data_IF_626617182916
#
_entry.id   IF_626617182916
#
_cell.length_a   1.000
_cell.length_b   1.000
_cell.length_c   1.000
_cell.angle_alpha   90.00
_cell.angle_beta   90.00
_cell.angle_gamma   90.00
#
_symmetry.space_group_name_H-M   'P 1'
#
loop_
_entity.id
_entity.type
_entity.pdbx_description
1 polymer ?
#
# COMPACT_ATOMS: atom_id res chain seq x y z
N UNK A 1 2.91 -24.38 -20.80
CA UNK A 1 1.96 -23.99 -21.77
C UNK A 1 1.40 -22.24 -20.84
N UNK A 2 0.97 -21.32 -21.66
CA UNK A 2 0.73 -19.91 -21.28
C UNK A 2 -0.83 -19.98 -20.92
N UNK A 3 -1.23 -19.52 -20.12
CA UNK A 3 -2.22 -19.30 -19.60
C UNK A 3 -3.08 -18.21 -20.16
N UNK A 4 -4.29 -18.04 -20.39
CA UNK A 4 -4.98 -17.03 -21.10
C UNK A 4 -5.02 -16.25 -20.23
N UNK A 5 -4.82 -14.60 -21.56
CA UNK A 5 -4.43 -13.28 -20.05
C UNK A 5 -6.40 -13.03 -20.34
N UNK A 6 -6.42 -12.80 -18.64
CA UNK A 6 -7.90 -12.15 -18.03
C UNK A 6 -7.62 -10.88 -17.61
N UNK A 7 -8.01 -9.59 -17.90
CA UNK A 7 -8.42 -8.27 -17.76
C UNK A 7 -9.68 -8.68 -16.56
N UNK A 8 -9.41 -8.01 -15.37
CA UNK A 8 -10.24 -7.44 -14.19
C UNK A 8 -11.04 -6.17 -14.68
N UNK A 9 -12.24 -5.37 -14.78
CA UNK A 9 -12.18 -4.50 -14.30
C UNK A 9 -11.64 -3.27 -13.91
N UNK A 10 -11.46 -1.93 -13.75
CA UNK A 10 -10.48 -1.31 -12.31
C UNK A 10 -11.77 -1.12 -11.54
N UNK A 11 -10.60 -1.20 -10.18
CA UNK A 11 -11.82 -0.73 -9.03
C UNK A 11 -11.11 -0.03 -8.31
N UNK A 12 -11.70 1.13 -7.92
CA UNK A 12 -11.26 2.10 -7.33
C UNK A 12 -11.56 1.68 -5.51
N UNK A 13 -10.64 1.70 -5.01
CA UNK A 13 -11.02 1.69 -3.73
C UNK A 13 -11.09 3.06 -3.02
N UNK A 14 -12.00 3.36 -1.84
CA UNK A 14 -12.41 4.52 -1.43
C UNK A 14 -10.85 4.90 -0.13
N UNK A 15 -10.06 3.75 -0.12
CA UNK A 15 -9.20 4.25 0.65
C UNK A 15 -7.56 3.41 0.16
N UNK A 16 -7.04 4.22 0.44
CA UNK A 16 -5.15 3.35 0.24
C UNK A 16 -4.68 1.99 0.83
N UNK A 17 -3.55 1.08 -0.19
CA UNK A 17 -3.15 0.15 0.60
C UNK A 17 -2.11 0.63 1.01
N UNK A 18 -1.05 0.44 1.35
CA UNK A 18 -0.02 0.79 1.73
C UNK A 18 0.90 -0.42 1.15
N UNK A 19 2.18 0.55 0.34
CA UNK A 19 2.87 -0.74 -0.05
C UNK A 19 3.50 -1.76 0.87
N UNK A 20 4.02 -2.43 0.00
CA UNK A 20 4.78 -3.58 1.10
C UNK A 20 3.71 -4.66 1.86
N UNK A 21 2.72 -4.10 1.48
CA UNK A 21 1.68 -5.09 2.77
C UNK A 21 1.10 -6.16 2.03
N UNK A 22 1.78 -6.48 0.69
CA UNK A 22 1.48 -7.70 -0.33
C UNK A 22 1.94 -9.17 0.45
N UNK A 23 3.31 -9.24 0.79
CA UNK A 23 3.86 -9.82 1.78
C UNK A 23 3.31 -10.68 2.37
N UNK A 24 2.84 -9.64 3.63
CA UNK A 24 2.24 -10.16 5.04
C UNK A 24 0.79 -10.92 4.59
N UNK A 25 -0.29 -10.40 3.65
CA UNK A 25 -1.24 -11.14 3.36
C UNK A 25 -1.17 -12.31 2.26
N UNK A 26 -0.16 -12.70 1.51
CA UNK A 26 0.17 -13.64 1.01
C UNK A 26 0.14 -14.91 1.85
N UNK A 27 0.96 -14.71 3.39
CA UNK A 27 1.39 -15.61 4.35
C UNK A 27 0.30 -16.38 4.51
N UNK A 28 -1.29 -15.62 4.72
CA UNK A 28 -2.41 -16.30 4.96
C UNK A 28 -2.70 -17.16 3.95
N UNK A 29 -3.12 -16.29 2.47
CA UNK A 29 -3.30 -17.03 1.71
C UNK A 29 -2.85 -18.19 1.33
N UNK A 30 -1.23 -18.48 1.94
CA UNK A 30 -0.67 -20.18 1.27
C UNK A 30 -1.31 -20.74 2.89
N UNK A 31 -1.30 -20.23 3.89
CA UNK A 31 -1.20 -21.16 5.01
C UNK A 31 -2.79 -21.79 5.15
N UNK A 32 -3.84 -20.97 5.04
CA UNK A 32 -5.23 -20.88 4.67
C UNK A 32 -5.73 -22.40 3.72
N UNK A 33 -5.43 -22.46 2.75
CA UNK A 33 -5.70 -23.48 1.83
C UNK A 33 -5.22 -25.13 2.31
N UNK A 34 -3.81 -24.65 2.95
CA UNK A 34 -2.84 -26.04 3.32
C UNK A 34 -3.61 -26.73 4.85
N UNK A 35 -4.08 -25.63 5.56
CA UNK A 35 -4.71 -25.99 6.91
C UNK A 35 -6.00 -26.92 6.37
N UNK A 36 -6.95 -26.30 5.37
CA UNK A 36 -8.32 -26.78 4.85
C UNK A 36 -8.17 -27.73 4.33
N UNK A 37 -7.23 -27.68 3.73
CA UNK A 37 -6.78 -29.28 3.09
C UNK A 37 -6.22 -30.37 4.02
N UNK A 38 -5.99 -30.55 5.30
CA UNK A 38 -5.39 -31.16 6.21
C UNK A 38 -6.60 -31.61 6.74
N UNK A 39 -7.32 -30.57 7.39
CA UNK A 39 -8.85 -30.63 7.59
C UNK A 39 -9.94 -31.46 7.23
N UNK A 40 -9.91 -31.31 6.20
CA UNK A 40 -10.56 -31.88 5.06
C UNK A 40 -10.38 -33.85 4.60
N UNK A 41 -9.13 -33.84 4.68
CA UNK A 41 -8.54 -35.07 4.81
C UNK A 41 -8.76 -35.95 6.34
N UNK A 42 -8.70 -35.20 7.46
CA UNK A 42 -9.10 -35.37 8.76
C UNK A 42 -11.14 -35.96 8.91
N UNK A 43 -11.43 -35.13 7.82
CA UNK A 43 -13.09 -34.83 7.78
C UNK A 43 -13.39 -36.37 6.82
N UNK A 44 -12.44 -36.85 6.27
CA UNK A 44 -13.01 -37.77 5.81
C UNK A 44 -13.10 -38.95 6.08
N UNK A 45 -12.02 -39.16 7.64
CA UNK A 45 -11.87 -40.39 8.21
C UNK A 45 -12.69 -40.43 9.55
N UNK A 46 -13.14 -38.88 9.83
CA UNK A 46 -13.52 -38.62 11.29
C UNK A 46 -15.15 -38.55 10.90
N UNK A 47 -15.41 -37.76 9.59
CA UNK A 47 -16.66 -37.75 9.26
C UNK A 47 -17.58 -36.81 10.14
N UNK A 48 -16.79 -35.49 10.58
CA UNK A 48 -17.45 -34.94 11.35
C UNK A 48 -18.35 -34.04 11.38
N UNK A 49 -19.68 -33.54 10.95
CA UNK A 49 -19.81 -32.33 10.97
C UNK A 49 -19.18 -30.80 11.00
N UNK A 50 -18.58 -31.05 12.66
CA UNK A 50 -18.02 -30.02 12.77
C UNK A 50 -16.66 -29.59 12.26
N UNK A 51 -15.92 -30.55 11.94
CA UNK A 51 -14.96 -30.27 10.51
C UNK A 51 -15.74 -29.64 9.62
N UNK A 52 -16.32 -30.00 9.01
CA UNK A 52 -16.42 -29.40 7.80
C UNK A 52 -17.28 -28.34 8.00
N UNK A 53 -17.86 -27.83 8.66
CA UNK A 53 -18.42 -26.72 8.90
C UNK A 53 -17.08 -25.59 9.28
N UNK A 54 -16.79 -26.01 10.24
CA UNK A 54 -15.07 -24.99 10.37
C UNK A 54 -14.08 -24.91 8.87
N UNK A 55 -13.73 -25.89 8.23
CA UNK A 55 -13.64 -26.25 7.11
C UNK A 55 -14.57 -24.99 5.96
N UNK A 56 -15.58 -24.89 6.05
CA UNK A 56 -16.14 -24.43 5.34
C UNK A 56 -16.17 -22.67 5.87
N UNK A 57 -15.58 -22.06 6.64
CA UNK A 57 -15.56 -20.84 7.14
C UNK A 57 -14.23 -20.65 6.75
N UNK A 58 -13.29 -21.55 7.25
CA UNK A 58 -11.99 -20.98 6.89
C UNK A 58 -11.60 -20.78 4.78
N UNK A 59 -12.60 -21.63 4.48
CA UNK A 59 -12.20 -21.44 3.07
C UNK A 59 -13.37 -19.83 2.50
N UNK A 60 -14.29 -19.35 3.35
CA UNK A 60 -14.79 -17.68 3.53
C UNK A 60 -13.80 -16.94 3.62
N UNK A 61 -12.81 -17.26 4.37
CA UNK A 61 -12.22 -16.51 4.78
C UNK A 61 -10.67 -16.49 3.59
N UNK A 62 -10.62 -17.63 3.17
CA UNK A 62 -9.78 -17.62 1.99
C UNK A 62 -9.87 -16.91 0.99
N UNK A 63 -11.28 -16.75 0.61
CA UNK A 63 -11.52 -15.91 -0.37
C UNK A 63 -11.58 -14.09 -0.48
N UNK A 64 -11.92 -14.18 0.60
CA UNK A 64 -11.74 -12.08 1.16
C UNK A 64 -10.23 -12.05 1.15
N UNK A 65 -9.23 -13.35 2.05
CA UNK A 65 -7.85 -12.70 1.80
C UNK A 65 -7.04 -13.12 0.44
N UNK A 66 -8.21 -13.99 -0.47
CA UNK A 66 -7.61 -14.16 -1.86
C UNK A 66 -7.46 -12.39 -2.71
N UNK A 67 -8.69 -12.21 -2.48
CA UNK A 67 -9.34 -10.36 -2.91
C UNK A 67 -8.25 -9.69 -2.63
N UNK A 68 -8.26 -10.06 -0.83
CA UNK A 68 -6.86 -8.82 -0.58
C UNK A 68 -5.31 -8.77 -1.11
N UNK A 69 -4.89 -10.25 -1.11
CA UNK A 69 -3.33 -10.51 -2.05
C UNK A 69 -3.51 -10.21 -3.43
N UNK A 70 -4.69 -10.27 -4.02
CA UNK A 70 -4.61 -9.47 -5.27
C UNK A 70 -4.60 -8.07 -5.21
N UNK A 71 -5.46 -7.42 -4.75
CA UNK A 71 -5.80 -5.72 -4.34
C UNK A 71 -4.09 -5.24 -4.44
N UNK A 72 -3.68 -5.78 -3.22
CA UNK A 72 -2.48 -5.45 -2.13
C UNK A 72 -0.92 -5.82 -3.60
N UNK A 73 -1.13 -6.91 -4.45
CA UNK A 73 0.06 -7.33 -5.46
C UNK A 73 -0.21 -6.57 -6.59
N UNK A 74 -1.31 -5.91 -6.45
CA UNK A 74 -1.37 -4.96 -7.77
C UNK A 74 -0.77 -3.13 -7.48
N UNK A 75 -0.80 -3.08 -6.17
CA UNK A 75 0.23 -1.81 -5.55
C UNK A 75 1.67 -1.73 -5.58
N UNK A 76 1.92 -3.24 -4.91
CA UNK A 76 3.07 -3.18 -4.60
C UNK A 76 3.86 -3.96 -6.51
N UNK A 77 3.04 -4.59 -7.26
CA UNK A 77 3.43 -4.78 -8.81
C UNK A 77 3.55 -3.07 -9.39
N UNK A 78 2.98 -2.48 -9.32
CA UNK A 78 2.83 -1.10 -10.15
C UNK A 78 3.94 -0.55 -9.71
N UNK A 79 4.18 -0.45 -8.08
CA UNK A 79 5.08 0.87 -7.98
C UNK A 79 6.89 -0.01 -8.05
N UNK A 80 6.46 -1.08 -7.95
CA UNK A 80 7.90 -1.98 -8.24
C UNK A 80 8.28 -1.70 -9.66
N UNK A 81 7.62 -2.01 -10.78
CA UNK A 81 7.54 -1.67 -12.26
C UNK A 81 8.73 -1.23 -12.91
N UNK A 82 8.58 0.36 -12.53
CA UNK A 82 9.43 1.12 -13.26
C UNK A 82 10.89 0.74 -13.23
N UNK A 83 11.05 0.15 -11.73
CA UNK A 83 12.21 -0.21 -11.74
C UNK A 83 13.09 -1.59 -12.06
N UNK A 84 12.24 -2.77 -12.86
CA UNK A 84 12.45 -3.86 -12.86
C UNK A 84 12.86 -4.07 -14.25
N UNK A 85 14.05 -4.94 -14.63
CA UNK A 85 14.91 -4.81 -15.87
C UNK A 85 13.43 -5.90 -16.46
N UNK A 86 13.58 -6.76 -17.82
CA UNK A 86 12.73 -6.90 -18.98
C UNK A 86 12.37 -8.79 -18.25
N UNK A 87 13.50 -9.30 -17.65
CA UNK A 87 12.87 -10.86 -17.38
C UNK A 87 12.08 -10.53 -15.83
N UNK A 88 12.17 -9.60 -15.14
CA UNK A 88 11.69 -9.55 -14.09
C UNK A 88 9.90 -8.70 -14.32
N UNK A 89 10.57 -8.10 -15.11
CA UNK A 89 8.86 -7.93 -15.35
C UNK A 89 7.45 -8.70 -15.95
N UNK A 90 8.31 -9.83 -16.66
CA UNK A 90 8.15 -11.11 -16.87
C UNK A 90 7.44 -11.84 -16.39
N UNK A 91 8.02 -12.31 -15.30
CA UNK A 91 7.95 -13.16 -14.05
C UNK A 91 7.28 -12.58 -13.03
N UNK A 92 6.87 -11.24 -13.17
CA UNK A 92 5.71 -10.43 -12.42
C UNK A 92 4.36 -10.63 -13.00
N UNK A 93 4.46 -10.62 -14.65
CA UNK A 93 3.02 -10.85 -15.02
C UNK A 93 2.78 -12.18 -15.07
N UNK A 94 3.53 -13.03 -15.28
CA UNK A 94 3.43 -14.31 -15.16
C UNK A 94 2.57 -14.48 -13.81
N UNK A 95 3.11 -14.01 -12.86
CA UNK A 95 2.79 -14.03 -11.52
C UNK A 95 1.55 -13.36 -10.90
N UNK A 96 1.32 -12.36 -11.73
CA UNK A 96 0.41 -12.07 -11.45
C UNK A 96 -0.84 -12.51 -12.10
N UNK A 97 -0.61 -13.12 -13.04
CA UNK A 97 -1.96 -13.67 -14.09
C UNK A 97 -2.15 -15.18 -13.02
N UNK A 98 -1.30 -16.23 -12.61
CA UNK A 98 -1.63 -16.98 -12.24
C UNK A 98 -2.01 -16.93 -10.25
N UNK A 99 -1.81 -15.53 -9.63
CA UNK A 99 -2.37 -14.89 -9.24
C UNK A 99 -3.92 -14.84 -9.09
N UNK A 100 -4.61 -14.30 -10.01
CA UNK A 100 -5.60 -13.61 -10.62
C UNK A 100 -6.92 -15.11 -10.93
N UNK A 101 -5.54 -16.16 -11.66
CA UNK A 101 -6.43 -17.66 -11.45
C UNK A 101 -6.92 -17.80 -9.85
N UNK A 102 -6.01 -18.24 -9.15
CA UNK A 102 -6.28 -18.51 -8.03
C UNK A 102 -7.15 -17.57 -7.66
N UNK A 103 -7.19 -16.81 -7.38
CA UNK A 103 -8.04 -15.48 -6.34
C UNK A 103 -9.82 -16.08 -7.09
N UNK A 104 -9.34 -16.11 -8.26
CA UNK A 104 -11.25 -16.59 -9.06
C UNK A 104 -11.23 -18.29 -8.82
N UNK A 105 -10.59 -18.95 -9.04
CA UNK A 105 -10.48 -20.39 -8.23
C UNK A 105 -10.77 -20.61 -6.65
N UNK A 106 -10.84 -19.39 -5.94
CA UNK A 106 -10.70 -19.79 -4.61
C UNK A 106 -12.34 -19.56 -4.21
N UNK A 107 -13.19 -18.37 -5.26
CA UNK A 107 -14.76 -18.59 -5.49
C UNK A 107 -15.33 -19.68 -5.75
N UNK A 108 -14.55 -20.15 -7.02
CA UNK A 108 -15.22 -21.56 -7.46
C UNK A 108 -14.69 -23.01 -6.10
N UNK A 109 -14.05 -22.48 -5.73
CA UNK A 109 -13.77 -23.60 -4.60
C UNK A 109 -14.75 -23.73 -3.17
N UNK A 110 -14.79 -22.45 -3.17
CA UNK A 110 -16.28 -21.81 -2.42
C UNK A 110 -17.60 -22.64 -2.49
N UNK A 111 -17.80 -22.14 -3.67
CA UNK A 111 -18.78 -22.75 -4.34
C UNK A 111 -18.98 -24.29 -4.71
N UNK A 112 -17.99 -25.20 -5.00
CA UNK A 112 -18.19 -26.70 -4.67
C UNK A 112 -17.92 -27.02 -3.56
N UNK A 113 -17.13 -26.17 -2.43
CA UNK A 113 -18.00 -26.85 -1.14
C UNK A 113 -19.02 -26.57 -0.75
N UNK A 114 -19.95 -25.59 -1.14
CA UNK A 114 -20.76 -25.80 -0.42
C UNK A 114 -22.07 -26.47 -1.63
N UNK A 115 -21.79 -26.90 -2.96
CA UNK A 115 -22.50 -28.00 -3.50
C UNK A 115 -22.24 -29.38 -2.36
N UNK A 116 -20.54 -29.93 -2.24
CA UNK A 116 -20.50 -30.79 -1.56
C UNK A 116 -21.42 -30.86 0.16
N UNK A 117 -21.60 -29.70 0.53
CA UNK A 117 -22.06 -29.85 1.49
C UNK A 117 -23.73 -30.40 1.70
N UNK A 118 -24.21 -30.23 0.07
CA UNK A 118 -26.00 -30.20 -0.35
C UNK A 118 -26.43 -31.54 -0.81
N UNK A 119 -25.19 -31.60 -1.80
CA UNK A 119 -25.81 -33.06 -2.52
C UNK A 119 -24.39 -34.41 -2.01
N UNK A 120 -24.89 -35.33 -2.44
CA UNK A 120 -24.25 -36.96 -2.45
C UNK A 120 -22.63 -37.01 -2.94
N UNK A 121 -22.45 -38.07 -2.79
CA UNK A 121 -20.60 -38.36 -2.61
C UNK A 121 -19.74 -38.16 -3.90
N UNK A 122 -20.52 -37.77 -4.55
CA UNK A 122 -19.72 -37.41 -5.59
C UNK A 122 -18.86 -35.86 -5.82
N UNK A 123 -19.90 -35.35 -5.55
CA UNK A 123 -19.44 -33.64 -5.34
C UNK A 123 -18.40 -33.39 -4.24
N UNK A 124 -18.76 -34.24 -2.88
CA UNK A 124 -17.71 -33.93 -2.11
C UNK A 124 -16.12 -34.68 -2.43
N UNK A 125 -15.87 -35.76 -3.65
CA UNK A 125 -14.74 -35.90 -4.98
C UNK A 125 -14.39 -34.79 -5.58
N UNK A 126 -15.19 -34.11 -5.82
CA UNK A 126 -14.82 -33.67 -6.98
C UNK A 126 -14.36 -32.04 -6.36
N UNK A 127 -14.74 -31.82 -5.17
CA UNK A 127 -14.67 -30.60 -4.33
C UNK A 127 -12.84 -30.89 -4.03
N UNK A 128 -12.96 -32.07 -3.45
CA UNK A 128 -11.34 -32.71 -2.82
C UNK A 128 -10.65 -32.34 -4.13
N UNK A 129 -10.64 -32.91 -5.26
CA UNK A 129 -9.90 -32.96 -6.77
C UNK A 129 -9.81 -31.10 -6.83
N UNK A 130 -10.45 -30.30 -6.79
CA UNK A 130 -10.79 -28.69 -7.02
C UNK A 130 -9.69 -28.34 -5.94
N UNK A 131 -9.68 -28.99 -4.58
CA UNK A 131 -9.06 -28.21 -3.32
C UNK A 131 -7.62 -28.88 -3.68
N UNK A 132 -7.32 -29.92 -3.76
CA UNK A 132 -5.73 -30.27 -3.94
C UNK A 132 -5.31 -29.70 -5.48
N UNK A 133 -5.93 -29.54 -6.73
CA UNK A 133 -5.58 -28.74 -7.52
C UNK A 133 -5.09 -26.89 -7.35
N UNK A 134 -6.23 -26.69 -6.66
CA UNK A 134 -6.25 -25.12 -5.84
C UNK A 134 -4.91 -24.90 -5.12
N UNK A 135 -4.25 -25.85 -3.59
CA UNK A 135 -3.44 -26.10 -2.85
C UNK A 135 -1.96 -26.28 -3.85
N UNK A 136 -2.19 -26.87 -5.12
CA UNK A 136 -0.84 -27.25 -5.34
C UNK A 136 -0.54 -25.72 -6.33
N UNK A 137 -1.22 -24.85 -6.72
CA UNK A 137 -1.52 -24.00 -7.90
C UNK A 137 -0.80 -22.82 -6.49
N UNK A 138 -1.33 -22.65 -5.18
CA UNK A 138 -1.09 -21.86 -4.46
C UNK A 138 0.40 -21.94 -4.04
N UNK A 139 1.11 -23.17 -3.71
CA UNK A 139 3.09 -23.31 -3.63
C UNK A 139 3.60 -23.14 -5.01
N UNK A 140 2.99 -23.35 -6.14
CA UNK A 140 3.40 -22.81 -7.29
C UNK A 140 3.41 -21.01 -7.06
N UNK A 141 2.59 -20.50 -6.75
CA UNK A 141 2.30 -18.98 -6.99
C UNK A 141 3.20 -18.69 -5.59
N UNK A 142 3.62 -19.25 -4.72
CA UNK A 142 4.24 -18.70 -3.40
C UNK A 142 6.06 -19.08 -4.19
N UNK A 143 6.14 -20.26 -4.86
CA UNK A 143 7.40 -20.30 -5.42
C UNK A 143 7.76 -18.64 -6.58
N UNK A 144 7.23 -18.64 -7.45
CA UNK A 144 7.35 -17.51 -8.15
C UNK A 144 7.26 -16.23 -7.27
N UNK A 145 6.39 -16.01 -6.54
CA UNK A 145 6.60 -14.85 -5.54
C UNK A 145 8.31 -15.27 -5.30
N UNK A 146 8.68 -15.65 -4.14
CA UNK A 146 9.83 -15.75 -3.75
C UNK A 146 10.94 -15.87 -4.91
N UNK A 147 10.60 -16.23 -6.18
CA UNK A 147 11.41 -15.79 -7.19
C UNK A 147 11.80 -14.18 -7.63
N UNK A 148 10.37 -13.64 -7.27
CA UNK A 148 10.32 -12.16 -7.98
C UNK A 148 11.17 -11.28 -6.52
N UNK A 149 10.82 -11.70 -5.54
CA UNK A 149 11.86 -11.21 -4.46
C UNK A 149 13.29 -11.69 -4.19
N UNK A 150 13.48 -12.80 -3.94
CA UNK A 150 14.93 -13.38 -3.99
C UNK A 150 15.89 -13.24 -5.23
N UNK A 151 15.45 -13.49 -6.29
CA UNK A 151 16.16 -13.54 -7.61
C UNK A 151 16.09 -11.97 -8.67
N UNK A 152 15.02 -11.38 -8.16
CA UNK A 152 14.71 -10.18 -8.53
C UNK A 152 14.75 -9.11 -8.05
N UNK A 153 15.06 -9.15 -6.72
CA UNK A 153 15.18 -7.87 -5.92
C UNK A 153 14.00 -7.07 -5.50
N UNK A 154 12.81 -8.01 -6.16
CA UNK A 154 11.35 -7.16 -5.94
C UNK A 154 11.34 -6.37 -4.44
N UNK A 155 11.06 -5.16 -4.85
CA UNK A 155 10.66 -4.44 -3.32
C UNK A 155 11.41 -4.56 -2.06
N UNK A 156 12.72 -5.05 -2.28
CA UNK A 156 13.87 -5.46 -1.62
C UNK A 156 14.54 -4.42 -1.57
N UNK A 157 15.38 -4.34 -3.06
CA UNK A 157 16.19 -3.51 -3.31
C UNK A 157 16.35 -2.28 -3.44
N UNK A 158 14.85 -1.46 -3.75
CA UNK A 158 14.14 0.14 -3.75
C UNK A 158 14.22 0.69 -2.01
N UNK A 159 14.06 -0.55 -1.37
CA UNK A 159 13.63 -0.27 -0.19
C UNK A 159 14.65 -0.17 0.45
N UNK A 160 16.26 -0.67 0.45
CA UNK A 160 17.55 -0.51 0.90
C UNK A 160 17.78 0.83 0.13
N UNK A 161 17.69 1.28 -1.16
CA UNK A 161 18.17 2.68 -1.61
C UNK A 161 17.72 4.02 -0.89
N UNK A 162 15.67 3.52 -0.57
CA UNK A 162 15.50 4.13 0.09
C UNK A 162 15.89 4.50 1.94
N UNK A 163 15.84 3.41 2.43
CA UNK A 163 16.34 3.67 3.90
C UNK A 163 17.72 4.09 3.79
N UNK A 164 18.79 3.85 2.53
CA UNK A 164 20.20 4.07 2.85
C UNK A 164 20.12 6.15 2.58
N UNK A 165 19.04 6.49 1.73
CA UNK A 165 18.99 8.16 1.35
C UNK A 165 18.23 8.60 2.41
N UNK A 166 17.11 8.22 3.02
CA UNK A 166 16.68 8.49 4.28
C UNK A 166 18.15 8.72 5.44
N UNK A 167 18.75 7.82 5.63
CA UNK A 167 19.62 7.93 6.75
C UNK A 167 20.51 9.41 5.96
N UNK A 168 20.92 9.39 5.10
CA UNK A 168 21.85 10.45 4.42
C UNK A 168 20.86 11.77 4.74
N UNK A 169 19.85 11.93 4.54
CA UNK A 169 19.22 13.29 4.62
C UNK A 169 18.91 13.41 5.98
N UNK A 170 18.79 12.33 7.14
CA UNK A 170 18.45 12.45 8.38
C UNK A 170 19.92 13.28 8.89
N UNK A 171 21.04 12.68 8.61
CA UNK A 171 22.30 13.21 8.96
C UNK A 171 22.63 14.50 8.79
N UNK A 172 22.33 15.09 7.43
CA UNK A 172 22.27 16.49 7.25
C UNK A 172 21.78 17.76 7.68
N UNK A 173 20.35 17.08 8.28
CA UNK A 173 18.98 17.71 8.54
C UNK A 173 19.40 17.53 9.98
N UNK A 174 19.85 16.99 10.69
CA UNK A 174 20.56 16.98 11.77
C UNK A 174 21.97 18.32 12.14
N UNK A 175 23.05 18.30 11.12
CA UNK A 175 23.93 19.19 11.35
C UNK A 175 23.42 20.48 10.96
N UNK A 176 22.55 20.20 9.74
CA UNK A 176 22.33 21.73 9.53
C UNK A 176 21.42 22.40 10.55
N UNK A 177 20.38 21.88 11.56
CA UNK A 177 19.80 22.02 12.89
C UNK A 177 21.08 22.26 13.69
N UNK A 178 22.10 21.69 14.14
CA UNK A 178 23.08 22.06 15.65
C UNK A 178 23.66 23.13 14.62
N UNK A 179 24.37 23.48 13.16
CA UNK A 179 24.44 24.86 12.43
C UNK A 179 23.45 26.11 13.09
N UNK A 180 22.33 25.57 12.77
CA UNK A 180 21.11 26.66 12.93
C UNK A 180 21.15 27.48 14.83
N UNK A 181 21.07 26.12 15.73
CA UNK A 181 21.29 26.25 16.69
C UNK A 181 22.54 27.35 17.39
N UNK A 182 23.78 26.73 16.22
CA UNK A 182 24.99 27.97 17.15
C UNK A 182 25.12 28.96 16.34
N UNK A 183 24.60 28.81 15.54
CA UNK A 183 24.35 30.71 15.00
C UNK A 183 22.73 31.42 15.57
N UNK A 184 22.15 30.96 16.16
CA UNK A 184 21.11 31.42 17.14
C UNK A 184 21.87 31.57 18.48
N UNK A 185 22.59 31.06 18.80
CA UNK A 185 23.37 31.02 20.42
C UNK A 185 24.57 32.08 20.17
N UNK A 186 24.59 31.99 19.01
CA UNK A 186 26.16 33.68 18.53
C UNK A 186 24.94 35.03 18.67
N UNK A 187 23.79 34.64 17.80
CA UNK A 187 23.46 35.90 17.64
C UNK A 187 22.66 36.34 18.87
N UNK A 188 22.18 35.54 20.00
CA UNK A 188 22.00 36.00 21.45
C UNK A 188 22.80 36.31 22.18
N UNK A 189 23.77 35.97 22.20
CA UNK A 189 25.26 36.84 23.02
C UNK A 189 26.01 37.74 22.18
N UNK A 190 25.70 37.96 21.05
CA UNK A 190 26.32 39.44 20.64
C UNK A 190 25.04 40.36 20.76
N UNK A 191 23.71 39.80 20.79
CA UNK A 191 23.08 40.84 21.53
C UNK A 191 22.87 41.48 22.83
N UNK A 192 23.24 40.31 23.69
CA UNK A 192 23.46 40.78 25.57
C UNK A 192 24.73 41.47 25.79
N UNK A 193 25.94 41.34 24.34
CA UNK A 193 26.98 42.53 24.93
C UNK A 193 26.93 43.79 24.88
N UNK A 194 25.51 44.64 23.85
CA UNK A 194 25.54 46.02 23.54
C UNK A 194 24.66 46.49 24.59
N UNK A 195 24.21 45.69 25.77
CA UNK A 195 23.50 46.47 26.70
C UNK A 195 24.05 46.94 27.88
N UNK A 196 25.60 47.08 28.49
CA UNK A 196 25.93 47.46 29.19
C UNK A 196 26.69 48.77 29.45
N UNK A 197 26.43 49.61 28.74
CA UNK A 197 26.87 51.05 29.28
C UNK A 197 25.96 51.86 28.86
N UNK A 198 25.73 53.14 29.96
CA UNK A 198 25.14 54.48 29.91
C UNK A 198 23.27 53.98 30.24
N UNK A 199 22.71 54.42 31.47
CA UNK A 199 22.58 55.67 32.01
C UNK A 199 21.91 54.94 33.98
N UNK A 200 22.57 55.70 34.36
CA UNK A 200 21.61 55.95 35.98
C UNK A 200 20.62 56.76 36.09
N UNK A 201 19.32 56.50 36.64
CA UNK A 201 17.92 57.07 36.52
C UNK A 201 17.70 56.74 38.31
N UNK A 202 17.92 57.84 38.80
CA UNK A 202 16.88 58.39 40.19
C UNK A 202 15.91 57.64 40.08
N UNK A 203 15.63 57.09 41.71
CA UNK A 203 15.17 56.55 42.98
C UNK A 203 13.39 56.96 42.55
N UNK A 204 12.65 55.88 43.59
CA UNK A 204 11.64 55.98 43.88
C UNK A 204 10.12 55.94 43.22
N UNK A 205 9.16 55.99 44.16
CA UNK A 205 8.29 54.28 43.55
C UNK A 205 6.64 54.74 43.25
N UNK A 206 6.07 53.13 43.06
CA UNK A 206 4.52 53.28 44.19
C UNK A 206 4.09 51.66 43.14
N UNK A 207 3.58 50.88 43.64
CA UNK A 207 2.96 49.61 43.96
C UNK A 207 1.16 49.60 43.89
N UNK A 208 0.45 48.43 43.80
CA UNK A 208 0.35 47.92 43.38
C UNK A 208 -0.99 47.48 42.87
N UNK A 209 -1.95 45.98 41.99
CA UNK A 209 -2.65 45.41 42.54
C UNK A 209 -3.62 45.08 40.92
N UNK A 210 -4.63 44.96 40.68
CA UNK A 210 -5.22 43.06 40.92
C UNK A 210 -6.02 42.81 39.61
N UNK A 211 -5.61 41.71 39.04
CA UNK A 211 -6.88 40.64 38.73
C UNK A 211 -7.69 41.18 37.57
N UNK A 212 -8.27 40.60 37.12
CA UNK A 212 -9.53 39.52 36.72
C UNK A 212 -9.51 39.02 34.88
N UNK A 213 -9.67 37.80 35.34
CA UNK A 213 -9.95 36.52 33.73
C UNK A 213 -11.28 36.41 34.20
N UNK A 214 -12.52 36.54 33.51
CA UNK A 214 -12.73 35.65 32.24
C UNK A 214 -13.42 35.99 30.56
N UNK A 215 -13.07 35.03 29.88
CA UNK A 215 -14.22 34.61 28.77
C UNK A 215 -15.10 35.27 27.82
N UNK A 216 -15.20 35.24 26.90
CA UNK A 216 -16.37 34.72 25.76
C UNK A 216 -16.09 35.57 24.45
N UNK A 217 -16.09 34.00 23.61
CA UNK A 217 -16.46 34.41 22.13
C UNK A 217 -17.78 34.36 21.90
N UNK A 218 -19.00 34.58 20.97
CA UNK A 218 -18.00 34.54 19.64
C UNK A 218 -19.13 35.60 18.83
N UNK A 219 -19.05 35.29 17.04
CA UNK A 219 -19.96 36.08 16.18
C UNK A 219 -19.28 36.82 14.61
N UNK A 220 -18.93 35.65 13.94
CA UNK A 220 -19.65 36.26 12.41
C UNK A 220 -19.75 37.32 11.38
N UNK A 221 -19.96 37.07 10.57
CA UNK A 221 -20.21 37.80 9.13
C UNK A 221 -18.68 38.41 8.49
N UNK A 222 -18.61 38.09 7.02
CA UNK A 222 -19.50 37.76 6.36
C UNK A 222 -18.54 37.78 4.59
N UNK A 223 -19.05 37.10 3.47
CA UNK A 223 -18.71 36.75 2.64
C UNK A 223 -18.94 38.09 1.65
N UNK A 224 -17.78 38.21 0.48
CA UNK A 224 -18.13 38.27 -0.59
C UNK A 224 -17.80 37.90 -1.88
N UNK A 225 -18.78 37.52 -3.08
CA UNK A 225 -18.36 36.36 -3.91
C UNK A 225 -18.11 37.23 -4.86
N UNK A 226 -17.55 36.17 -5.90
CA UNK A 226 -17.42 36.67 -7.59
C UNK A 226 -16.50 37.97 -8.00
N UNK A 227 -15.68 36.84 -9.07
CA UNK A 227 -15.50 37.55 -10.61
C UNK A 227 -15.05 36.56 -11.50
N UNK A 228 -15.31 36.01 -12.53
CA UNK A 228 -15.29 35.07 -13.21
C UNK A 228 -14.29 35.52 -14.26
N UNK A 229 -13.16 35.05 -14.85
CA UNK A 229 -12.75 35.70 -16.04
C UNK A 229 -11.82 34.26 -16.88
N UNK A 230 -11.97 33.73 -18.02
CA UNK A 230 -12.32 32.51 -18.60
C UNK A 230 -10.21 33.23 -19.80
N UNK A 231 -9.44 32.55 -19.48
CA UNK A 231 -8.29 32.98 -20.98
C UNK A 231 -8.46 31.67 -21.26
N UNK A 232 -8.58 31.31 -22.46
CA UNK A 232 -8.39 30.28 -23.53
C UNK A 232 -6.75 30.91 -24.09
N UNK A 233 -5.81 29.92 -24.00
CA UNK A 233 -4.17 30.38 -24.68
C UNK A 233 -3.68 29.03 -25.31
N UNK A 234 -3.40 29.03 -25.97
CA UNK A 234 -2.65 27.96 -27.21
C UNK A 234 -1.41 27.03 -27.00
N UNK A 235 -1.68 25.89 -27.09
CA UNK A 235 -0.03 25.11 -26.97
C UNK A 235 0.88 25.68 -27.66
N UNK A 236 2.41 25.68 -26.90
CA UNK A 236 3.73 25.32 -28.20
C UNK A 236 4.18 24.03 -27.57
N UNK A 237 4.09 23.20 -28.49
CA UNK A 237 4.66 21.80 -28.86
C UNK A 237 6.02 21.88 -28.75
N UNK A 238 6.59 21.98 -27.25
CA UNK A 238 7.94 21.10 -27.30
C UNK A 238 8.31 20.71 -25.99
N UNK A 239 7.41 19.12 -25.81
CA UNK A 239 7.77 18.43 -24.73
C UNK A 239 9.37 18.06 -24.18
N UNK A 240 10.04 17.90 -22.94
CA UNK A 240 10.92 17.36 -22.57
C UNK A 240 11.17 16.37 -22.36
N UNK A 241 12.76 15.85 -22.96
CA UNK A 241 13.01 14.32 -22.99
C UNK A 241 12.60 13.81 -21.53
N UNK A 242 12.72 13.94 -20.77
CA UNK A 242 12.08 13.20 -19.17
C UNK A 242 10.89 13.17 -19.16
N UNK A 243 9.73 13.67 -20.15
CA UNK A 243 8.57 13.89 -19.99
C UNK A 243 8.45 12.66 -21.19
N UNK A 244 8.89 12.43 -22.13
CA UNK A 244 8.94 11.26 -23.11
C UNK A 244 9.53 9.50 -22.36
N UNK A 245 10.52 9.82 -21.04
CA UNK A 245 10.49 8.69 -20.96
C UNK A 245 9.22 8.02 -20.07
N UNK A 246 8.55 9.40 -19.00
CA UNK A 246 7.56 9.17 -18.40
C UNK A 246 6.53 8.71 -19.24
N UNK A 247 6.22 9.09 -20.51
CA UNK A 247 5.09 8.70 -21.32
C UNK A 247 5.43 6.89 -22.08
N UNK A 248 6.66 6.95 -22.18
CA UNK A 248 7.34 5.29 -22.98
C UNK A 248 7.24 4.53 -21.35
N UNK A 249 7.43 4.47 -20.65
CA UNK A 249 6.95 4.00 -19.06
C UNK A 249 5.71 3.83 -18.51
N UNK A 250 4.80 4.72 -19.01
CA UNK A 250 3.17 4.36 -18.90
C UNK A 250 2.64 3.62 -19.94
N UNK A 251 3.36 3.73 -21.35
CA UNK A 251 2.56 2.39 -22.09
C UNK A 251 3.14 1.07 -22.29
N UNK A 252 4.06 0.68 -21.32
CA UNK A 252 4.73 -0.01 -21.33
C UNK A 252 3.69 -1.03 -19.75
N UNK A 253 2.90 -0.17 -19.26
CA UNK A 253 2.33 -1.10 -17.92
C UNK A 253 1.32 -1.52 -18.77
N UNK A 254 0.76 -2.92 -18.37
CA UNK A 254 -0.51 -3.90 -18.88
C UNK A 254 -1.42 -2.48 -18.17
N UNK A 255 -2.48 -1.84 -18.83
CA UNK A 255 -3.39 -0.93 -18.16
C UNK A 255 -4.29 -0.77 -16.99
N UNK A 256 -3.98 -2.45 -16.27
CA UNK A 256 -4.72 -2.47 -14.61
C UNK A 256 -3.80 -2.16 -13.86
N UNK A 257 -2.42 -2.05 -14.27
CA UNK A 257 -1.63 -1.11 -12.94
C UNK A 257 -1.58 0.23 -13.32
N UNK A 258 -2.43 0.70 -14.30
CA UNK A 258 -2.42 2.53 -14.33
C UNK A 258 -3.81 2.59 -13.40
N UNK A 259 -3.12 3.45 -12.10
CA UNK A 259 -3.82 4.00 -11.30
C UNK A 259 -4.69 5.20 -11.93
N UNK A 260 -5.94 6.19 -11.67
CA UNK A 260 -6.12 7.22 -12.34
C UNK A 260 -5.65 8.19 -11.51
N UNK A 261 -5.36 9.62 -11.90
CA UNK A 261 -4.95 10.45 -11.09
C UNK A 261 -5.89 11.04 -10.23
N UNK A 262 -5.77 10.83 -8.55
CA UNK A 262 -6.81 11.41 -7.69
C UNK A 262 -6.33 12.97 -7.90
N UNK A 263 -7.64 13.50 -8.67
CA UNK A 263 -7.73 15.17 -7.82
C UNK A 263 -7.57 15.25 -6.46
N UNK A 264 -6.26 15.58 -5.91
CA UNK A 264 -6.07 16.15 -4.63
C UNK A 264 -7.46 17.56 -4.28
N UNK A 265 -7.99 17.56 -3.52
CA UNK A 265 -8.99 18.22 -2.90
C UNK A 265 -7.94 19.17 -1.74
#
# INVERSE_FOLDING_TARGET
MTLPAITLPKVELPFDISVLLHPSVVHFMIALPVVIFVLELLNLMMKKKALSGFSFFLIILTVLVSAGAYLTGLVDGKEAYPALGEAAKSALAEHKLLGTYLMLTSAVLLFFKLLSMLAGGFMKTLYLLVLIVFVAGIFKQGTEGGELVYKHGMNVEQVKVLDDELFDVKEELEEAKEELEEATVITKVSTETVKSETVEVVDVPVAPAAKEVPTQVPSETTVPDIVTENIKTEVPEVVPPAVQEKVETLQSMPEEMVQPQIATH
#
